data_IF_820976181024
#
_entry.id   IF_820976181024
#
_cell.length_a   1.000
_cell.length_b   1.000
_cell.length_c   1.000
_cell.angle_alpha   90.00
_cell.angle_beta   90.00
_cell.angle_gamma   90.00
#
_symmetry.space_group_name_H-M   'P 1'
#
loop_
_entity.id
_entity.type
_entity.pdbx_description
1 polymer ?
#
# COMPACT_ATOMS: atom_id res chain seq x y z
N UNK A 1 0.69 6.06 -8.65
CA UNK A 1 0.97 7.18 -7.67
C UNK A 1 1.26 6.71 -6.58
N UNK A 2 0.43 5.78 -5.82
CA UNK A 2 0.34 5.20 -5.07
C UNK A 2 1.75 5.05 -4.05
N UNK A 3 2.45 4.51 -4.82
CA UNK A 3 4.35 3.85 -4.23
C UNK A 3 4.93 5.45 -3.52
N UNK A 4 4.95 6.66 -4.14
CA UNK A 4 5.35 7.86 -4.11
C UNK A 4 4.62 8.29 -2.31
N UNK A 5 2.87 8.10 -2.79
CA UNK A 5 2.52 8.32 -1.72
C UNK A 5 2.35 8.04 -0.34
N UNK A 6 2.78 6.46 -0.16
CA UNK A 6 2.50 5.91 0.43
C UNK A 6 4.14 5.91 1.65
N UNK A 7 4.91 6.72 0.88
CA UNK A 7 6.29 7.16 1.68
C UNK A 7 6.23 7.81 3.03
N UNK A 8 4.79 8.50 2.97
CA UNK A 8 4.12 9.86 3.85
C UNK A 8 4.45 8.89 4.82
N UNK A 9 3.13 8.25 5.07
CA UNK A 9 2.49 7.09 6.53
C UNK A 9 3.83 6.32 6.87
N UNK A 10 4.54 5.51 5.67
CA UNK A 10 5.45 4.81 5.26
C UNK A 10 6.76 5.36 6.28
N UNK A 11 7.50 5.96 5.93
CA UNK A 11 8.32 6.24 6.72
C UNK A 11 8.19 7.74 7.71
N UNK A 12 7.43 7.60 7.90
CA UNK A 12 7.03 8.78 9.08
C UNK A 12 6.99 10.27 8.85
N UNK A 13 6.30 10.52 7.87
CA UNK A 13 6.68 12.17 6.74
C UNK A 13 5.61 13.00 7.37
N UNK A 14 5.51 14.13 8.17
CA UNK A 14 3.96 14.61 8.60
C UNK A 14 4.35 15.81 7.11
N UNK A 15 5.19 16.54 6.36
CA UNK A 15 5.00 17.40 5.18
C UNK A 15 5.82 16.73 4.54
N UNK A 16 5.49 16.77 3.13
CA UNK A 16 6.25 16.93 2.00
C UNK A 16 5.61 17.26 1.08
N UNK A 17 6.80 17.73 -0.09
CA UNK A 17 6.82 18.00 -1.76
C UNK A 17 6.96 17.35 -2.67
N UNK A 18 6.06 17.28 -3.17
CA UNK A 18 6.57 15.99 -4.57
C UNK A 18 6.30 17.13 -5.69
N UNK A 19 7.38 16.86 -6.51
CA UNK A 19 7.55 17.46 -8.15
C UNK A 19 7.65 16.11 -8.95
N UNK A 20 7.45 16.67 -10.16
CA UNK A 20 7.87 15.80 -11.46
C UNK A 20 7.82 16.51 -12.89
N UNK A 21 8.50 16.25 -13.34
CA UNK A 21 8.52 16.41 -14.67
C UNK A 21 7.84 16.18 -15.54
N UNK A 22 7.58 14.65 -15.38
CA UNK A 22 6.86 13.93 -15.85
C UNK A 22 5.36 13.33 -16.08
N UNK A 23 4.53 13.01 -16.42
CA UNK A 23 3.05 12.80 -15.88
C UNK A 23 3.30 11.38 -15.10
N UNK A 24 3.74 10.62 -15.57
CA UNK A 24 3.88 8.87 -15.11
C UNK A 24 4.98 9.03 -14.03
N UNK A 25 4.61 8.36 -12.98
CA UNK A 25 5.30 8.20 -11.63
C UNK A 25 6.52 7.21 -12.45
N UNK A 26 8.18 6.91 -12.10
CA UNK A 26 8.92 6.07 -12.47
C UNK A 26 8.23 4.73 -12.05
N UNK A 27 8.76 3.84 -13.02
CA UNK A 27 8.66 2.66 -12.40
C UNK A 27 10.19 1.84 -12.12
N UNK A 28 9.85 0.79 -10.72
CA UNK A 28 10.81 0.38 -10.34
C UNK A 28 11.40 -0.73 -10.71
N UNK A 29 12.65 -1.11 -11.07
CA UNK A 29 13.00 -2.43 -10.62
C UNK A 29 12.57 -3.44 -9.62
N UNK A 30 12.53 -2.82 -8.45
CA UNK A 30 12.58 -3.73 -6.94
C UNK A 30 12.22 -2.61 -5.80
N UNK A 31 10.92 -2.91 -6.74
CA UNK A 31 9.74 -1.92 -5.94
C UNK A 31 10.02 -0.53 -5.39
N UNK A 32 9.73 0.16 -4.11
CA UNK A 32 9.75 1.22 -4.03
C UNK A 32 10.90 1.46 -3.29
N UNK A 33 11.91 0.43 -3.03
CA UNK A 33 12.74 0.55 -2.24
C UNK A 33 13.99 1.63 -2.62
N UNK A 34 14.22 2.31 -3.95
CA UNK A 34 15.37 3.25 -4.45
C UNK A 34 14.56 4.65 -3.82
N UNK A 35 13.27 4.85 -3.80
CA UNK A 35 12.50 5.70 -2.86
C UNK A 35 12.40 6.15 -1.86
N UNK A 36 12.69 4.47 -0.66
CA UNK A 36 13.17 4.57 0.87
C UNK A 36 14.24 5.04 1.00
N UNK A 37 15.81 4.40 0.22
CA UNK A 37 16.24 5.17 0.39
C UNK A 37 16.78 6.41 0.23
N UNK A 38 16.31 7.22 -1.26
CA UNK A 38 16.15 8.26 -0.98
C UNK A 38 15.80 9.16 -0.03
N UNK A 39 15.05 9.03 0.53
CA UNK A 39 14.34 9.81 1.87
C UNK A 39 15.28 9.26 2.96
N UNK A 40 15.70 8.06 3.36
CA UNK A 40 16.73 8.16 4.02
C UNK A 40 17.95 8.57 4.05
N UNK A 41 18.30 8.82 3.01
CA UNK A 41 19.70 9.79 2.77
C UNK A 41 19.60 11.13 2.66
N UNK A 42 18.31 11.43 2.35
CA UNK A 42 18.01 13.27 2.53
C UNK A 42 17.88 13.35 3.69
N UNK A 43 17.28 11.91 4.67
CA UNK A 43 17.03 12.00 6.74
C UNK A 43 16.02 13.15 6.83
N UNK A 44 15.32 13.10 7.84
CA UNK A 44 14.42 13.70 8.48
C UNK A 44 14.67 14.90 9.51
N UNK A 45 13.90 16.06 9.26
CA UNK A 45 14.29 16.85 10.38
C UNK A 45 12.84 17.29 10.93
N UNK A 46 12.81 17.16 12.32
CA UNK A 46 12.02 17.19 13.24
C UNK A 46 11.34 19.12 13.03
N UNK A 47 10.07 19.26 13.00
CA UNK A 47 9.90 20.60 12.81
C UNK A 47 9.43 20.74 14.44
N UNK A 48 9.95 22.26 15.11
CA UNK A 48 10.19 22.51 16.43
C UNK A 48 8.27 23.27 16.12
N UNK A 49 7.94 23.12 17.44
CA UNK A 49 6.86 23.31 17.76
C UNK A 49 5.12 23.13 17.40
N UNK A 50 5.34 22.32 16.21
CA UNK A 50 4.37 21.88 15.21
C UNK A 50 4.56 19.43 16.17
N UNK A 51 3.60 19.67 17.34
CA UNK A 51 3.59 18.29 17.09
C UNK A 51 2.94 17.47 16.33
N UNK A 52 2.94 16.28 16.21
CA UNK A 52 2.12 15.29 15.40
C UNK A 52 1.09 14.98 15.55
N UNK A 53 -0.11 15.20 14.69
CA UNK A 53 -1.60 15.34 15.32
C UNK A 53 -1.94 13.38 15.30
N UNK A 54 -2.60 12.97 16.14
CA UNK A 54 -2.83 11.35 16.00
C UNK A 54 -4.20 11.69 15.99
N UNK A 55 -4.89 10.64 14.62
CA UNK A 55 -6.94 10.55 15.07
C UNK A 55 -6.81 9.28 14.83
N UNK A 56 -8.08 8.77 15.64
CA UNK A 56 -8.59 7.20 15.92
C UNK A 56 -10.46 7.78 15.77
N UNK A 57 -11.17 6.54 15.19
CA UNK A 57 -11.92 6.14 15.30
C UNK A 57 -12.91 6.05 16.46
N UNK A 58 -13.60 6.47 16.83
CA UNK A 58 -14.03 6.11 18.42
C UNK A 58 -14.92 4.78 18.59
N UNK A 59 -15.24 4.02 17.48
CA UNK A 59 -15.95 3.11 17.47
C UNK A 59 -15.71 1.93 16.07
N UNK A 60 -15.43 0.90 15.99
CA UNK A 60 -15.22 0.01 14.91
C UNK A 60 -16.12 0.58 13.59
N UNK A 61 -15.38 0.69 12.27
CA UNK A 61 -15.76 1.48 11.12
C UNK A 61 -15.47 0.40 10.40
N UNK A 62 -16.47 -0.19 9.14
CA UNK A 62 -16.32 -0.98 8.16
C UNK A 62 -16.98 -0.71 7.08
N UNK A 63 -16.42 -1.07 6.04
CA UNK A 63 -16.93 -0.80 4.49
C UNK A 63 -16.81 -1.94 3.67
N UNK A 64 -17.96 -2.88 3.01
CA UNK A 64 -17.70 -3.91 1.99
C UNK A 64 -17.97 -3.28 0.85
N UNK A 65 -17.70 -4.05 -0.02
CA UNK A 65 -17.80 -4.53 -1.38
C UNK A 65 -19.01 -5.29 -1.98
N UNK A 66 -19.52 -5.59 -2.57
CA UNK A 66 -20.99 -6.55 -2.93
C UNK A 66 -19.95 -8.30 -3.32
N UNK A 67 -18.33 -7.87 -3.73
CA UNK A 67 -17.51 -9.18 -3.68
C UNK A 67 -16.89 -9.45 -2.57
N UNK A 68 -17.71 -9.33 -1.33
CA UNK A 68 -17.25 -10.03 -0.17
C UNK A 68 -15.87 -9.70 0.73
N UNK A 69 -15.01 -8.49 -0.07
CA UNK A 69 -13.85 -7.94 0.47
C UNK A 69 -14.56 -6.53 1.27
N UNK A 70 -13.62 -6.12 2.59
CA UNK A 70 -13.98 -5.12 3.42
C UNK A 70 -12.76 -4.51 3.69
N UNK A 71 -12.68 -3.28 4.54
CA UNK A 71 -11.92 -2.65 5.19
C UNK A 71 -12.47 -2.43 7.07
N UNK A 72 -12.01 -2.65 8.12
CA UNK A 72 -12.43 -2.29 9.00
C UNK A 72 -11.58 -1.75 9.54
N UNK A 73 -11.68 -0.04 10.37
CA UNK A 73 -10.77 0.15 11.10
C UNK A 73 -11.47 0.12 12.50
N UNK A 74 -10.87 -0.39 13.68
CA UNK A 74 -11.05 -0.45 15.04
C UNK A 74 -10.03 0.57 15.37
N UNK A 75 -10.62 1.25 17.06
CA UNK A 75 -10.46 2.13 18.30
C UNK A 75 -9.02 1.78 18.39
N UNK A 76 -7.70 2.43 18.79
CA UNK A 76 -6.43 1.71 19.72
C UNK A 76 -7.00 1.20 20.92
N UNK A 77 -6.57 0.72 21.85
CA UNK A 77 -6.85 0.60 23.27
C UNK A 77 -6.24 1.58 23.95
N UNK A 78 -6.71 2.12 25.37
CA UNK A 78 -6.18 2.95 25.88
C UNK A 78 -5.15 4.24 25.23
N UNK A 79 -6.05 4.58 24.06
CA UNK A 79 -4.94 5.68 23.68
C UNK A 79 -3.90 5.89 22.95
N UNK A 80 -3.15 5.01 22.58
CA UNK A 80 -2.30 3.46 21.80
C UNK A 80 -2.62 4.29 20.48
N UNK A 81 -1.03 5.25 19.89
CA UNK A 81 -0.86 6.01 18.90
C UNK A 81 -0.38 4.88 17.58
N UNK A 82 -0.12 3.46 18.01
CA UNK A 82 0.15 2.80 16.96
C UNK A 82 -0.72 2.34 16.31
N UNK A 83 -0.45 2.54 14.51
CA UNK A 83 -1.27 1.74 13.74
C UNK A 83 -1.41 0.59 13.01
N UNK A 84 -2.07 -0.47 13.44
CA UNK A 84 -1.73 -2.29 13.63
C UNK A 84 -2.49 -2.57 12.38
N UNK A 85 -1.59 -2.90 11.22
CA UNK A 85 -2.67 -2.83 9.55
C UNK A 85 -1.89 -4.74 10.08
N UNK A 86 -3.40 -5.17 9.42
CA UNK A 86 -4.08 -6.63 9.58
C UNK A 86 -4.45 -6.95 7.62
N UNK A 87 -3.82 -7.31 6.74
CA UNK A 87 -3.74 -7.38 5.50
C UNK A 87 -3.95 -9.08 5.03
N UNK A 88 -4.93 -9.11 4.74
CA UNK A 88 -5.74 -10.82 3.50
C UNK A 88 -5.67 -10.27 2.16
N UNK A 89 -5.45 -11.01 1.03
CA UNK A 89 -5.62 -11.26 0.24
C UNK A 89 -5.89 -12.92 -0.43
N UNK A 90 -6.46 -12.87 -1.40
CA UNK A 90 -7.12 -14.13 -2.31
C UNK A 90 -6.99 -14.47 -3.20
N UNK A 91 -6.34 -14.80 -3.85
CA UNK A 91 -6.59 -14.64 -5.54
C UNK A 91 -6.30 -16.49 -6.12
N UNK A 92 -7.33 -16.25 -7.19
CA UNK A 92 -7.55 -17.74 -7.98
C UNK A 92 -6.06 -18.07 -8.49
N UNK A 93 -4.91 -17.79 -8.39
CA UNK A 93 -3.67 -17.79 -9.00
C UNK A 93 -2.54 -18.18 -8.06
N UNK A 94 -1.23 -18.23 -8.52
CA UNK A 94 -0.18 -18.96 -7.58
C UNK A 94 -0.07 -18.23 -6.08
N UNK A 95 -0.62 -16.77 -6.41
CA UNK A 95 -0.29 -15.99 -4.93
C UNK A 95 -1.35 -16.81 -3.99
N UNK A 96 -2.71 -17.30 -3.99
CA UNK A 96 -3.40 -17.31 -2.84
C UNK A 96 -3.97 -17.04 -2.23
N UNK A 97 -4.18 -17.97 -0.95
CA UNK A 97 -4.46 -16.66 0.06
C UNK A 97 -3.42 -16.75 1.45
N UNK A 98 -3.23 -15.09 1.48
CA UNK A 98 -1.80 -14.79 1.87
C UNK A 98 -2.54 -13.86 2.96
N UNK A 99 -2.01 -13.72 4.62
CA UNK A 99 -2.12 -12.89 5.54
C UNK A 99 -1.12 -12.37 6.13
N UNK A 100 -0.97 -10.78 6.54
CA UNK A 100 0.09 -10.62 7.28
C UNK A 100 -0.20 -9.21 8.00
N UNK A 101 0.48 -9.49 9.43
CA UNK A 101 -0.04 -8.41 10.44
C UNK A 101 1.38 -7.59 10.98
N UNK A 102 1.41 -6.76 11.15
CA UNK A 102 2.34 -5.84 12.11
C UNK A 102 1.90 -4.10 12.09
N UNK A 103 2.64 -3.92 13.21
CA UNK A 103 2.48 -3.07 13.17
C UNK A 103 3.54 -1.32 12.41
N UNK A 104 2.66 -0.33 12.10
CA UNK A 104 3.31 0.48 11.16
C UNK A 104 4.62 0.86 11.78
N UNK A 105 5.74 0.39 11.11
CA UNK A 105 7.01 1.06 11.22
C UNK A 105 8.30 1.65 10.48
N UNK A 106 9.06 2.50 10.05
CA UNK A 106 9.76 2.97 8.69
C UNK A 106 10.57 1.45 8.83
N UNK A 107 10.89 1.00 9.56
CA UNK A 107 11.70 -0.48 9.00
C UNK A 107 10.83 -1.54 8.41
N UNK A 108 9.93 -1.49 9.29
CA UNK A 108 8.85 -2.73 8.24
C UNK A 108 8.37 -2.25 7.20
N UNK A 109 8.06 -1.04 7.18
CA UNK A 109 7.94 -0.36 5.75
C UNK A 109 8.88 -0.47 4.65
N UNK A 110 10.13 -0.29 5.11
CA UNK A 110 10.94 -0.44 4.11
C UNK A 110 11.26 -1.72 3.40
N UNK A 111 10.96 -2.49 4.30
CA UNK A 111 11.04 -4.40 4.12
C UNK A 111 9.40 -4.41 3.05
N UNK A 112 8.56 -3.87 3.66
CA UNK A 112 7.63 -4.37 2.64
C UNK A 112 7.80 -3.31 1.01
N UNK A 113 8.09 -2.74 1.09
CA UNK A 113 8.18 -1.41 -0.23
C UNK A 113 9.49 -2.24 -1.39
N UNK A 114 9.92 -3.69 -1.01
CA UNK A 114 10.55 -4.14 -2.04
C UNK A 114 9.50 -5.01 -2.65
N UNK A 115 8.36 -4.98 -1.94
CA UNK A 115 7.07 -6.04 -2.86
C UNK A 115 7.06 -5.28 -4.11
N UNK A 116 6.94 -5.85 -5.10
CA UNK A 116 6.78 -5.52 -6.74
C UNK A 116 4.83 -5.48 -6.73
N UNK A 117 5.06 -4.79 -7.52
CA UNK A 117 3.24 -4.85 -8.17
C UNK A 117 2.63 -6.36 -8.99
N UNK A 118 2.08 -6.78 -8.88
CA UNK A 118 1.59 -8.31 -9.64
C UNK A 118 0.65 -8.19 -10.14
N UNK A 119 0.90 -9.22 -11.05
CA UNK A 119 -1.01 -9.43 -12.13
C UNK A 119 -0.71 -10.61 -12.45
N UNK A 120 -1.96 -11.35 -12.97
CA UNK A 120 -1.89 -12.81 -13.40
C UNK A 120 -1.45 -12.56 -14.93
N UNK A 121 -0.97 -14.22 -14.99
CA UNK A 121 -0.64 -14.40 -16.35
C UNK A 121 -1.09 -14.32 -17.32
N UNK A 122 -2.88 -13.89 -17.55
CA UNK A 122 -3.33 -13.47 -18.68
C UNK A 122 -3.56 -12.19 -18.71
N UNK A 123 -3.51 -11.19 -17.76
CA UNK A 123 -3.27 -9.52 -17.97
C UNK A 123 -1.78 -9.53 -18.36
N UNK A 124 -1.08 -10.02 -18.12
CA UNK A 124 0.54 -9.79 -18.86
C UNK A 124 0.47 -10.16 -20.30
N UNK A 125 -0.24 -11.30 -20.53
CA UNK A 125 -0.26 -11.65 -21.68
C UNK A 125 -0.99 -10.53 -22.65
N UNK A 126 -2.22 -10.38 -21.71
CA UNK A 126 -3.14 -8.79 -22.95
C UNK A 126 -2.28 -7.95 -23.15
N UNK A 127 -1.51 -7.42 -22.02
CA UNK A 127 -0.92 -6.33 -22.03
C UNK A 127 0.14 -6.39 -23.20
N UNK A 128 0.58 -7.44 -23.01
CA UNK A 128 2.15 -7.65 -24.22
C UNK A 128 1.71 -7.67 -25.55
N UNK A 129 -0.07 -8.04 -25.53
CA UNK A 129 -0.31 -8.35 -27.01
C UNK A 129 -0.89 -7.11 -27.49
N UNK A 130 -1.70 -6.36 -26.95
CA UNK A 130 -2.81 -5.09 -26.91
C UNK A 130 -1.50 -4.11 -27.08
N UNK A 131 -0.46 -4.27 -26.33
CA UNK A 131 0.57 -3.23 -26.13
C UNK A 131 0.86 -3.23 -27.43
N UNK A 132 1.21 -4.49 -28.27
CA UNK A 132 1.89 -3.92 -29.40
C UNK A 132 0.93 -3.12 -30.38
N UNK A 133 -0.54 -3.61 -30.36
CA UNK A 133 -1.48 -3.13 -31.35
C UNK A 133 -1.67 -1.10 -30.78
N UNK A 134 -1.45 -0.88 -29.53
CA UNK A 134 -1.59 0.30 -29.36
C UNK A 134 -0.69 0.98 -28.48
N UNK A 135 -0.12 1.93 -29.02
CA UNK A 135 1.06 3.37 -28.84
C UNK A 135 0.94 3.70 -27.14
N UNK A 136 -0.56 3.48 -26.71
CA UNK A 136 -0.45 3.98 -25.19
C UNK A 136 -0.22 3.30 -24.33
N UNK A 137 -0.19 1.92 -25.01
CA UNK A 137 0.32 0.67 -24.27
C UNK A 137 1.45 0.18 -24.09
N UNK A 138 2.45 0.42 -25.13
CA UNK A 138 3.86 -0.09 -25.72
C UNK A 138 4.81 0.71 -24.46
N UNK A 139 4.25 2.12 -24.02
CA UNK A 139 5.29 2.91 -22.98
C UNK A 139 4.98 2.63 -21.32
N UNK A 140 4.23 1.46 -20.96
CA UNK A 140 4.12 1.17 -19.65
C UNK A 140 5.54 0.61 -19.02
N UNK A 141 6.24 0.45 -19.84
CA UNK A 141 7.09 -0.01 -18.81
C UNK A 141 7.74 -1.09 -18.09
N UNK A 142 6.43 -1.82 -17.95
CA UNK A 142 6.56 -3.24 -17.04
C UNK A 142 7.26 -4.14 -18.13
N UNK A 143 8.24 -4.80 -17.21
CA UNK A 143 9.34 -5.82 -17.44
C UNK A 143 8.90 -7.01 -15.98
N UNK A 144 9.57 -8.35 -17.00
CA UNK A 144 9.39 -9.62 -15.66
C UNK A 144 10.29 -8.85 -14.77
N UNK A 145 10.94 -8.01 -14.33
CA UNK A 145 11.83 -8.12 -13.22
C UNK A 145 11.09 -7.03 -12.36
N UNK A 146 10.45 -5.76 -13.13
CA UNK A 146 9.76 -4.74 -12.14
C UNK A 146 7.79 -5.16 -11.64
N UNK A 147 7.43 -6.04 -12.35
CA UNK A 147 6.18 -6.56 -12.10
C UNK A 147 6.27 -8.50 -11.29
N UNK A 148 5.42 -8.94 -10.80
CA UNK A 148 5.24 -10.43 -10.31
C UNK A 148 4.11 -10.77 -10.98
N UNK A 149 4.70 -11.76 -11.66
CA UNK A 149 3.04 -12.09 -12.68
C UNK A 149 3.03 -14.08 -12.40
N UNK A 150 1.72 -13.53 -11.78
CA UNK A 150 1.06 -14.94 -11.09
C UNK A 150 0.44 -15.90 -12.25
N UNK A 151 1.34 -17.06 -12.57
CA UNK A 151 0.61 -18.33 -13.19
C UNK A 151 -1.11 -18.68 -12.46
N UNK A 152 -1.35 -19.43 -12.74
CA UNK A 152 -2.66 -19.97 -11.95
C UNK A 152 -2.11 -21.12 -11.07
N UNK A 153 -0.98 -22.22 -11.23
CA UNK A 153 -0.21 -22.95 -10.24
C UNK A 153 1.15 -22.32 -9.58
N UNK A 154 2.50 -21.41 -10.33
CA UNK A 154 3.53 -21.18 -10.30
C UNK A 154 3.57 -19.07 -10.54
N UNK A 155 3.97 -18.67 -10.10
CA UNK A 155 4.45 -17.72 -10.65
C UNK A 155 5.43 -18.03 -12.49
N UNK A 156 5.43 -17.09 -12.54
CA UNK A 156 6.32 -16.63 -14.66
C UNK A 156 7.71 -16.52 -13.92
N UNK A 157 8.07 -15.74 -12.96
CA UNK A 157 9.02 -14.91 -13.05
C UNK A 157 9.85 -15.57 -11.50
N UNK A 158 10.93 -14.81 -10.81
CA UNK A 158 11.22 -15.27 -9.81
C UNK A 158 10.67 -14.48 -8.56
N UNK A 159 9.69 -15.14 -7.51
CA UNK A 159 9.50 -14.35 -6.52
C UNK A 159 10.03 -13.72 -5.37
N UNK A 160 9.91 -12.50 -4.92
CA UNK A 160 10.92 -12.15 -3.47
C UNK A 160 9.78 -12.49 -2.60
N UNK A 161 10.75 -11.97 -0.79
CA UNK A 161 9.84 -12.12 0.12
C UNK A 161 9.28 -13.40 0.33
N UNK A 162 10.22 -14.37 0.28
CA UNK A 162 9.95 -15.68 1.04
C UNK A 162 9.87 -16.13 2.18
N UNK A 163 8.64 -16.77 2.71
CA UNK A 163 8.51 -16.97 3.78
C UNK A 163 7.81 -18.52 3.98
N UNK A 164 8.60 -19.45 4.77
CA UNK A 164 8.18 -20.69 4.51
C UNK A 164 8.24 -21.62 3.21
N UNK A 165 8.80 -20.81 2.38
CA UNK A 165 8.93 -21.37 0.60
C UNK A 165 8.09 -20.86 0.06
N UNK A 166 6.98 -19.83 0.51
CA UNK A 166 5.78 -19.47 -0.39
C UNK A 166 5.94 -17.70 -0.05
N UNK A 167 6.16 -17.13 -1.42
CA UNK A 167 6.00 -15.78 -1.34
C UNK A 167 5.15 -14.78 -1.02
N UNK A 168 4.83 -14.11 -0.08
CA UNK A 168 4.40 -12.67 0.52
C UNK A 168 4.71 -11.64 -0.15
N UNK A 169 4.71 -11.44 -0.99
CA UNK A 169 5.41 -10.22 -1.80
C UNK A 169 3.72 -9.92 -2.31
N UNK A 170 3.15 -10.42 -3.07
CA UNK A 170 1.35 -9.73 -3.36
C UNK A 170 1.15 -8.99 -2.26
N UNK A 171 0.74 -9.82 -1.02
CA UNK A 171 0.24 -9.05 0.34
C UNK A 171 1.21 -8.08 1.13
N UNK A 172 2.33 -7.99 1.00
CA UNK A 172 3.48 -7.11 1.42
C UNK A 172 2.94 -5.82 0.42
N UNK A 173 2.90 -5.95 -0.88
CA UNK A 173 2.74 -4.62 -1.52
C UNK A 173 1.22 -4.57 -1.53
N UNK A 174 0.11 -5.01 -1.00
CA UNK A 174 -1.00 -4.67 -0.91
C UNK A 174 -1.29 -3.80 0.78
N UNK A 175 -0.49 -4.55 1.21
CA UNK A 175 0.01 -3.67 3.15
C UNK A 175 1.05 -2.51 2.24
N UNK A 176 1.81 -2.39 2.18
CA UNK A 176 2.55 -1.42 2.36
C UNK A 176 2.36 -0.62 1.62
N UNK A 177 2.55 -0.83 0.27
CA UNK A 177 2.18 0.38 -0.62
C UNK A 177 0.84 0.62 -1.27
N UNK A 178 -0.29 -0.13 -1.56
CA UNK A 178 -1.24 0.32 -1.83
C UNK A 178 -2.34 0.81 -0.98
N UNK A 179 -2.55 -0.19 0.70
CA UNK A 179 -3.46 0.73 1.39
C UNK A 179 -2.55 2.00 2.44
N UNK A 180 -1.18 1.60 2.38
CA UNK A 180 -0.84 2.57 3.07
C UNK A 180 -0.44 3.85 2.32
N UNK A 181 -0.74 3.88 0.79
CA UNK A 181 -1.11 4.77 0.28
C UNK A 181 -2.26 5.59 0.62
N UNK A 182 -3.23 4.77 0.61
CA UNK A 182 -4.58 5.20 0.31
C UNK A 182 -5.00 6.18 1.91
N UNK A 183 -4.39 5.06 3.18
CA UNK A 183 -4.12 6.03 4.38
C UNK A 183 -3.69 7.38 4.21
N UNK A 184 -2.45 7.67 3.63
CA UNK A 184 -1.80 8.68 3.52
C UNK A 184 -2.25 9.84 3.15
N UNK A 185 -4.14 9.65 2.22
CA UNK A 185 -4.35 10.62 1.70
C UNK A 185 -5.80 11.53 2.34
N UNK A 186 -5.10 11.17 3.17
CA UNK A 186 -5.86 11.51 4.87
C UNK A 186 -4.94 13.44 5.04
N UNK A 187 -5.94 14.23 4.77
CA UNK A 187 -5.19 15.50 4.67
C UNK A 187 -4.64 16.20 5.74
N UNK A 188 -5.12 15.53 7.30
CA UNK A 188 -4.47 15.55 8.43
C UNK A 188 -4.58 14.87 9.58
N UNK A 189 -3.32 14.78 10.45
CA UNK A 189 -3.06 13.62 11.41
C UNK A 189 -2.42 12.02 10.71
N UNK A 190 -2.45 11.83 11.76
CA UNK A 190 -1.81 10.01 11.68
C UNK A 190 -2.74 9.12 12.49
N UNK A 191 -3.47 8.19 11.35
CA UNK A 191 -4.13 7.15 11.73
C UNK A 191 -3.74 6.49 13.01
N UNK A 192 -4.34 6.48 14.25
CA UNK A 192 -4.34 4.85 15.29
C UNK A 192 -5.20 4.05 15.40
N UNK A 193 -4.90 3.07 15.88
CA UNK A 193 -5.77 1.49 16.06
C UNK A 193 -5.55 0.83 15.00
N UNK A 194 -6.81 -0.37 14.60
CA UNK A 194 -6.33 -1.78 14.00
C UNK A 194 -6.84 -1.45 12.60
N UNK A 195 -6.17 -1.15 11.41
CA UNK A 195 -6.69 -1.74 10.38
C UNK A 195 -6.50 -2.94 9.55
N UNK A 196 -8.13 -3.54 9.37
CA UNK A 196 -7.71 -4.70 8.69
C UNK A 196 -8.35 -4.49 7.34
N UNK A 197 -7.94 -5.19 6.06
CA UNK A 197 -8.30 -5.54 5.26
C UNK A 197 -8.16 -6.65 4.24
N UNK A 198 -9.75 -7.28 3.99
CA UNK A 198 -9.51 -8.16 2.72
C UNK A 198 -10.19 -8.43 1.73
N UNK A 199 -9.61 -8.98 0.23
CA UNK A 199 -9.48 -8.56 -0.71
C UNK A 199 -10.51 -6.93 -0.98
N UNK A 200 -9.55 -6.20 -0.06
CA UNK A 200 -10.60 -4.99 -0.52
C UNK A 200 -9.56 -4.57 -1.85
N UNK A 201 -9.36 -3.00 -2.80
CA UNK A 201 -8.52 -2.68 -3.85
C UNK A 201 -8.61 -1.09 -3.64
N UNK A 202 -7.89 -0.62 -4.60
CA UNK A 202 -7.74 0.98 -4.63
C UNK A 202 -9.20 1.45 -4.45
N UNK A 203 -10.22 1.30 -4.77
CA UNK A 203 -11.38 1.74 -4.95
C UNK A 203 -12.28 1.61 -4.15
N UNK A 204 -12.06 0.53 -3.35
CA UNK A 204 -12.68 0.63 -1.56
C UNK A 204 -12.01 1.36 -0.52
N UNK A 205 -10.62 1.29 -0.79
CA UNK A 205 -9.66 1.99 -0.09
C UNK A 205 -9.91 3.65 0.05
N UNK A 206 -9.80 4.37 -1.37
CA UNK A 206 -10.41 5.55 -1.29
C UNK A 206 -11.74 5.73 -0.96
N UNK A 207 -12.81 5.20 -1.13
CA UNK A 207 -13.95 5.43 -0.82
C UNK A 207 -14.07 5.28 0.72
N UNK A 208 -13.25 4.36 1.53
CA UNK A 208 -13.31 4.52 2.98
C UNK A 208 -12.67 5.61 3.60
N UNK A 209 -11.41 6.35 3.26
CA UNK A 209 -10.79 7.34 3.26
C UNK A 209 -11.70 8.96 3.33
N UNK A 210 -12.16 8.55 2.36
CA UNK A 210 -13.50 9.46 1.80
C UNK A 210 -14.17 9.47 2.65
N UNK A 211 -15.22 8.46 3.43
CA UNK A 211 -15.84 8.70 4.12
C UNK A 211 -15.55 8.89 5.87
N UNK A 212 -14.62 8.59 6.08
CA UNK A 212 -14.05 8.60 7.60
C UNK A 212 -13.85 10.57 7.08
N UNK A 213 -13.65 10.82 6.60
CA UNK A 213 -13.42 12.42 6.55
C UNK A 213 -15.03 13.13 6.21
N UNK A 214 -15.07 12.28 5.13
CA UNK A 214 -17.11 13.01 4.72
C UNK A 214 -17.63 12.82 6.17
N UNK A 215 -17.54 12.10 6.70
CA UNK A 215 -18.74 11.66 7.87
C UNK A 215 -18.02 11.94 9.35
N UNK A 216 -17.00 12.40 9.60
CA UNK A 216 -16.24 13.07 10.72
C UNK A 216 -16.17 12.32 11.71
N UNK A 217 -15.45 10.58 11.31
CA UNK A 217 -15.20 10.02 11.92
C UNK A 217 -14.36 9.55 12.91
N UNK A 218 -13.47 10.80 12.33
CA UNK A 218 -12.08 10.20 13.00
C UNK A 218 -11.87 11.79 14.40
N UNK A 219 -11.23 11.09 15.33
CA UNK A 219 -10.94 12.23 16.85
C UNK A 219 -9.50 11.92 16.78
N UNK A 220 -9.47 13.19 17.39
CA UNK A 220 -7.96 13.40 18.13
C UNK A 220 -7.55 12.66 19.11
N UNK A 221 -6.55 11.67 19.10
CA UNK A 221 -6.10 10.92 20.40
C UNK A 221 -5.67 11.94 20.90
N UNK A 222 -5.57 11.78 22.51
CA UNK A 222 -4.60 12.79 23.15
C UNK A 222 -3.17 12.21 23.71
#
# INVERSE_FOLDING_TARGET
TEHIIALRYGLGLDNLRLTSDSFDPPLFDNGSLPLVKAVQQAGIEPLPGSPRQFLAVQEPVAIINPKGGFLLLEPPPDGDRRLTIDVAVDFPTAIGKQRIQFDLHPDIFAYGASARTNCSATDWLLLRTLGVFSSEYRHIGYTDRNILVAGKHAYRNQPALLHDGKSLEAVWHRACLDLIAALSLLSQGWLCGKMTSYKAGHALDAQFVTLLTQKRLLTAVK
#
